data_IF_859263398381
#
_entry.id   IF_859263398381
#
_cell.length_a   1.000
_cell.length_b   1.000
_cell.length_c   1.000
_cell.angle_alpha   90.00
_cell.angle_beta   90.00
_cell.angle_gamma   90.00
#
_symmetry.space_group_name_H-M   'P 1'
#
loop_
_entity.id
_entity.type
_entity.pdbx_description
1 polymer ?
#
# COMPACT_ATOMS: atom_id res chain seq x y z
N UNK A 1 2.18 -10.19 -14.86
CA UNK A 1 3.53 -10.64 -13.82
C UNK A 1 3.26 -10.37 -12.14
N UNK A 2 2.19 -8.84 -12.31
CA UNK A 2 2.32 -8.68 -10.97
C UNK A 2 1.25 -9.26 -9.80
N UNK A 3 -0.28 -9.74 -11.11
CA UNK A 3 -0.94 -10.84 -10.62
C UNK A 3 -0.59 -12.05 -10.42
N UNK A 4 0.39 -12.37 -11.19
CA UNK A 4 0.64 -14.13 -10.79
C UNK A 4 1.52 -13.66 -9.47
N UNK A 5 2.13 -13.29 -9.30
CA UNK A 5 3.21 -12.70 -7.88
C UNK A 5 1.95 -12.19 -7.08
N UNK A 6 1.52 -11.34 -6.80
CA UNK A 6 0.33 -11.39 -6.13
C UNK A 6 -0.59 -12.37 -5.50
N UNK A 7 -0.66 -13.15 -6.06
CA UNK A 7 -1.54 -14.19 -5.83
C UNK A 7 -1.18 -14.81 -5.30
N UNK A 8 0.36 -15.41 -5.33
CA UNK A 8 1.05 -16.40 -4.32
C UNK A 8 1.38 -15.48 -2.97
N UNK A 9 1.90 -14.49 -3.13
CA UNK A 9 1.72 -13.56 -1.35
C UNK A 9 0.07 -13.35 -0.91
N UNK A 10 -0.79 -13.18 -1.60
CA UNK A 10 -1.84 -13.43 -1.09
C UNK A 10 -2.18 -14.91 -0.40
N UNK A 11 -2.16 -15.94 -0.68
CA UNK A 11 -2.35 -17.34 -0.22
C UNK A 11 -1.28 -17.60 0.77
N UNK A 12 0.08 -16.69 0.97
CA UNK A 12 1.43 -17.10 1.67
C UNK A 12 0.44 -16.45 3.11
N UNK A 13 -0.15 -15.12 2.85
CA UNK A 13 -0.50 -13.99 4.00
C UNK A 13 -1.53 -14.76 4.61
N UNK A 14 -2.56 -15.96 4.20
CA UNK A 14 -3.67 -16.07 3.92
C UNK A 14 -3.44 -17.34 5.12
N UNK A 15 -1.80 -17.93 5.11
CA UNK A 15 -1.61 -19.09 6.07
C UNK A 15 -0.45 -18.37 7.03
N UNK A 16 -0.39 -17.51 7.04
CA UNK A 16 0.47 -16.99 8.19
C UNK A 16 1.89 -17.28 7.90
N UNK A 17 2.06 -17.32 6.69
CA UNK A 17 3.74 -17.61 6.63
C UNK A 17 4.59 -16.66 6.00
N UNK A 18 4.63 -15.68 6.77
CA UNK A 18 5.50 -14.13 7.00
C UNK A 18 6.43 -14.64 7.73
N UNK A 19 7.62 -13.44 7.73
CA UNK A 19 9.21 -13.59 8.64
C UNK A 19 8.78 -12.72 9.14
N UNK A 20 9.73 -11.93 10.76
CA UNK A 20 9.34 -10.29 11.42
C UNK A 20 9.60 -8.91 9.96
N UNK A 21 10.72 -9.56 9.00
CA UNK A 21 10.62 -8.09 8.35
C UNK A 21 10.87 -8.56 6.58
N UNK A 22 9.77 -9.22 6.52
CA UNK A 22 9.28 -9.53 5.44
C UNK A 22 8.55 -11.56 4.83
N UNK A 23 8.77 -11.46 3.61
CA UNK A 23 8.46 -12.97 2.91
C UNK A 23 9.66 -13.59 4.01
N UNK A 24 9.39 -15.20 4.00
CA UNK A 24 10.28 -16.09 3.64
C UNK A 24 11.05 -16.87 2.65
N UNK A 25 12.12 -17.12 2.49
CA UNK A 25 12.89 -17.36 1.43
C UNK A 25 12.63 -17.95 0.47
N UNK A 26 11.59 -19.10 0.81
CA UNK A 26 10.92 -19.93 0.11
C UNK A 26 10.23 -19.31 -0.62
N UNK A 27 9.28 -18.02 -0.21
CA UNK A 27 7.86 -18.12 -0.62
C UNK A 27 8.76 -17.18 -1.91
N UNK A 28 9.62 -16.25 -1.95
CA UNK A 28 9.96 -15.82 -3.00
C UNK A 28 10.28 -16.76 -4.44
N UNK A 29 10.74 -18.11 -3.92
CA UNK A 29 11.11 -19.31 -4.71
C UNK A 29 10.07 -19.68 -5.71
N UNK A 30 8.78 -19.55 -4.78
CA UNK A 30 7.67 -19.90 -5.03
C UNK A 30 7.18 -19.26 -5.85
N UNK A 31 7.17 -17.76 -5.73
CA UNK A 31 6.77 -16.22 -6.53
C UNK A 31 7.27 -16.81 -8.17
N UNK A 32 8.93 -16.74 -8.10
CA UNK A 32 9.44 -16.85 -9.22
C UNK A 32 9.44 -18.00 -9.61
N UNK A 33 8.59 -18.98 -9.47
CA UNK A 33 8.34 -20.60 -9.89
C UNK A 33 6.87 -20.22 -10.93
N UNK A 34 5.61 -19.40 -9.94
CA UNK A 34 4.87 -19.34 -10.61
C UNK A 34 4.40 -18.44 -11.72
N UNK A 35 5.23 -17.23 -11.70
CA UNK A 35 5.37 -16.35 -12.61
C UNK A 35 6.14 -17.25 -13.62
N UNK A 36 7.02 -17.72 -13.87
CA UNK A 36 7.94 -18.27 -14.89
C UNK A 36 6.58 -19.65 -15.38
N UNK A 37 5.69 -19.95 -14.71
CA UNK A 37 4.61 -20.96 -15.14
C UNK A 37 3.05 -19.96 -15.65
N UNK A 38 2.89 -18.93 -14.91
CA UNK A 38 1.91 -18.36 -15.24
C UNK A 38 2.28 -17.33 -16.96
N UNK A 39 3.06 -16.83 -16.58
CA UNK A 39 4.09 -15.40 -17.41
C UNK A 39 4.75 -15.98 -18.75
N UNK A 40 5.38 -17.65 -18.41
CA UNK A 40 6.04 -17.48 -19.46
C UNK A 40 7.40 -16.58 -19.26
N UNK A 41 7.83 -15.80 -18.20
CA UNK A 41 9.20 -14.75 -17.95
C UNK A 41 9.71 -15.55 -16.86
N UNK A 42 11.46 -15.75 -17.28
CA UNK A 42 12.15 -15.73 -15.86
C UNK A 42 12.69 -14.73 -15.32
N UNK A 43 11.77 -14.46 -14.16
CA UNK A 43 12.64 -13.48 -13.13
C UNK A 43 13.63 -13.62 -12.06
N UNK A 44 14.24 -12.98 -11.39
CA UNK A 44 14.92 -13.44 -10.17
C UNK A 44 14.73 -13.01 -8.94
N UNK A 45 15.15 -13.33 -8.06
CA UNK A 45 14.34 -13.24 -6.45
C UNK A 45 14.43 -11.73 -6.08
N UNK A 46 15.47 -10.85 -6.62
CA UNK A 46 15.66 -9.44 -6.96
C UNK A 46 14.55 -8.70 -7.74
N UNK A 47 14.16 -9.49 -8.83
CA UNK A 47 13.01 -8.86 -9.80
C UNK A 47 11.52 -8.40 -8.65
N UNK A 48 11.63 -9.59 -7.98
CA UNK A 48 10.43 -9.75 -7.53
C UNK A 48 10.41 -8.96 -5.69
N UNK A 49 11.58 -8.58 -5.01
CA UNK A 49 11.98 -7.91 -3.93
C UNK A 49 11.63 -6.37 -4.57
N UNK A 50 12.16 -5.72 -6.11
CA UNK A 50 11.85 -4.66 -6.38
C UNK A 50 10.71 -4.32 -6.91
N UNK A 51 9.74 -5.22 -7.07
CA UNK A 51 8.38 -4.98 -7.56
C UNK A 51 7.66 -5.12 -6.18
N UNK A 52 8.34 -5.78 -4.84
CA UNK A 52 7.36 -5.18 -3.20
C UNK A 52 7.69 -4.01 -3.31
N UNK A 53 9.02 -3.32 -3.29
CA UNK A 53 9.19 -1.89 -2.82
C UNK A 53 8.63 -1.36 -3.54
N UNK A 54 8.30 -1.34 -4.79
CA UNK A 54 7.22 -0.68 -6.08
C UNK A 54 5.82 -0.73 -5.63
N UNK A 55 5.66 -1.61 -5.32
CA UNK A 55 4.29 -1.83 -4.75
C UNK A 55 3.88 -1.20 -3.35
N UNK A 56 5.05 -1.38 -2.23
CA UNK A 56 4.90 -0.71 -0.78
C UNK A 56 4.63 0.50 -1.16
N UNK A 57 5.17 1.37 -2.05
CA UNK A 57 5.86 2.71 -2.33
C UNK A 57 4.00 3.13 -2.96
N UNK A 58 3.58 2.54 -3.67
CA UNK A 58 2.66 3.03 -3.92
C UNK A 58 1.03 2.54 -3.01
N UNK A 59 1.09 1.58 -2.08
CA UNK A 59 0.18 1.13 -0.78
C UNK A 59 0.45 2.38 0.36
N UNK A 60 1.67 2.86 0.58
CA UNK A 60 1.96 3.59 1.41
C UNK A 60 1.61 5.32 0.88
N UNK A 61 1.17 6.00 -0.21
CA UNK A 61 1.35 6.91 -0.89
C UNK A 61 -0.46 6.85 -0.88
N UNK A 62 -1.27 5.95 -1.64
CA UNK A 62 -2.39 5.78 -1.50
C UNK A 62 -3.08 5.77 -0.58
N UNK A 63 -2.80 5.19 0.45
CA UNK A 63 -3.49 4.47 2.01
C UNK A 63 -3.18 6.22 2.45
N UNK A 64 -2.08 7.26 2.68
CA UNK A 64 -2.23 8.11 2.86
C UNK A 64 -2.93 9.21 2.37
N UNK A 65 -3.35 8.92 1.19
CA UNK A 65 -4.75 9.82 0.26
C UNK A 65 -6.12 9.40 1.09
N UNK A 66 -6.01 8.02 1.20
CA UNK A 66 -7.36 7.75 1.06
C UNK A 66 -7.87 7.88 2.82
N UNK A 67 -6.28 8.29 3.40
CA UNK A 67 -6.57 8.52 4.78
C UNK A 67 -7.43 10.03 4.91
N UNK A 68 -7.15 10.82 4.05
CA UNK A 68 -7.02 11.92 3.77
C UNK A 68 -8.88 12.82 3.76
N UNK A 69 -9.70 12.82 4.31
CA UNK A 69 -10.97 13.30 4.58
C UNK A 69 -11.13 13.56 3.23
N UNK A 70 -12.40 13.65 2.54
CA UNK A 70 -12.60 14.38 1.81
C UNK A 70 -11.94 14.38 0.11
N UNK A 71 -11.24 13.54 0.23
CA UNK A 71 -9.71 13.22 -0.98
C UNK A 71 -10.19 12.85 -1.89
N UNK A 72 -11.42 11.59 -1.62
CA UNK A 72 -11.88 10.68 -2.14
C UNK A 72 -12.03 9.19 -1.80
N UNK A 73 -12.16 8.29 -2.98
CA UNK A 73 -11.74 7.03 -3.04
C UNK A 73 -11.13 5.94 -3.75
N UNK A 74 -11.12 5.03 -3.26
CA UNK A 74 -9.64 4.51 -4.70
C UNK A 74 -10.85 3.27 -5.20
N UNK A 75 -11.54 3.30 -6.27
CA UNK A 75 -12.49 2.69 -7.06
C UNK A 75 -12.60 2.48 -8.69
N UNK A 76 -12.53 1.63 -9.20
CA UNK A 76 -12.06 0.71 -10.44
C UNK A 76 -10.20 1.11 -10.80
N UNK A 77 -9.49 0.18 -10.13
CA UNK A 77 -7.91 0.37 -9.68
C UNK A 77 -7.90 1.75 -9.99
N UNK A 78 -8.06 3.03 -9.37
CA UNK A 78 -8.03 4.59 -9.82
C UNK A 78 -8.56 5.34 -8.40
N UNK A 79 -7.84 6.27 -8.46
CA UNK A 79 -8.48 7.53 -7.33
C UNK A 79 -9.61 8.67 -7.98
N UNK A 80 -10.65 8.19 -7.46
CA UNK A 80 -11.97 8.85 -7.50
C UNK A 80 -11.81 10.32 -6.63
N UNK A 81 -12.04 11.87 -7.41
CA UNK A 81 -11.74 12.68 -6.12
C UNK A 81 -13.10 13.03 -6.45
N UNK A 82 -13.70 13.61 -4.69
CA UNK A 82 -14.93 13.99 -4.66
C UNK A 82 -14.61 15.64 -5.33
N UNK A 83 -13.56 16.45 -4.71
CA UNK A 83 -13.51 17.53 -5.13
C UNK A 83 -12.03 18.33 -5.98
N UNK A 84 -11.97 18.75 -6.92
CA UNK A 84 -10.84 19.16 -7.51
C UNK A 84 -10.04 20.09 -6.35
N UNK A 85 -11.21 20.96 -5.79
CA UNK A 85 -9.81 22.12 -4.99
C UNK A 85 -9.33 21.31 -3.80
N UNK A 86 -10.06 20.49 -3.16
CA UNK A 86 -9.36 19.32 -2.25
C UNK A 86 -7.77 18.94 -2.48
N UNK A 87 -8.09 17.87 -3.90
CA UNK A 87 -7.15 17.36 -4.67
C UNK A 87 -5.96 18.64 -4.89
N UNK A 88 -5.91 19.73 -5.68
CA UNK A 88 -5.09 21.26 -5.72
C UNK A 88 -4.47 21.46 -4.66
N UNK A 89 -5.44 21.23 -3.38
CA UNK A 89 -4.71 21.05 -1.87
C UNK A 89 -3.87 20.58 -1.61
N UNK A 90 -4.59 19.33 -1.97
CA UNK A 90 -3.71 17.94 -1.89
C UNK A 90 -2.25 18.49 -2.31
N UNK A 91 -2.54 18.04 -3.32
CA UNK A 91 -1.02 18.04 -4.47
C UNK A 91 -0.24 19.19 -4.08
N UNK A 92 -0.43 20.34 -3.67
CA UNK A 92 0.48 21.46 -3.21
C UNK A 92 1.41 21.07 -2.24
N UNK A 93 0.60 20.09 -0.93
CA UNK A 93 1.28 19.76 0.18
C UNK A 93 2.25 18.50 -0.07
N UNK A 94 1.73 17.51 -1.06
CA UNK A 94 2.51 16.10 -1.36
C UNK A 94 2.89 16.09 -2.81
N UNK A 95 3.35 16.93 -3.46
CA UNK A 95 4.06 17.25 -5.21
C UNK A 95 4.19 16.09 -5.67
N UNK A 96 4.80 14.96 -5.07
CA UNK A 96 4.68 13.17 -5.34
C UNK A 96 3.49 12.48 -5.76
N UNK A 97 2.25 13.29 -5.43
CA UNK A 97 1.17 12.37 -5.26
C UNK A 97 0.22 12.63 -6.26
N UNK A 98 0.83 14.10 -7.08
CA UNK A 98 0.60 14.36 -8.87
C UNK A 98 0.24 13.26 -9.46
N UNK A 99 1.32 12.09 -9.36
CA UNK A 99 1.27 11.13 -10.21
C UNK A 99 0.07 9.97 -10.50
N UNK A 100 -0.81 10.47 -9.01
CA UNK A 100 -1.68 8.97 -8.60
C UNK A 100 -3.08 9.02 -9.18
N UNK A 101 -3.13 10.83 -9.56
CA UNK A 101 -4.57 11.30 -10.12
C UNK A 101 -4.87 10.78 -11.18
N UNK A 102 -4.00 10.29 -12.21
CA UNK A 102 -4.81 9.07 -13.23
C UNK A 102 -4.07 8.09 -13.53
N UNK A 103 -2.98 7.83 -12.31
CA UNK A 103 -2.59 6.37 -12.09
C UNK A 103 -3.44 5.01 -11.98
N UNK A 104 -3.28 4.13 -12.70
CA UNK A 104 -4.11 2.44 -12.41
C UNK A 104 -3.08 1.73 -11.99
N UNK A 105 -3.87 1.27 -10.46
CA UNK A 105 -3.28 0.22 -9.88
C UNK A 105 -4.08 -0.74 -10.01
N UNK A 106 -3.52 -1.56 -10.67
CA UNK A 106 -4.79 -2.76 -10.28
C UNK A 106 -4.55 -3.69 -9.11
N UNK A 107 -5.35 -4.81 -8.26
CA UNK A 107 -5.37 -5.57 -7.36
C UNK A 107 -5.32 -4.95 -6.18
N UNK A 108 -5.60 -3.55 -6.19
CA UNK A 108 -5.40 -2.55 -4.98
C UNK A 108 -6.25 -3.47 -3.60
N UNK A 109 -6.98 -4.25 -3.94
CA UNK A 109 -7.32 -4.97 -2.49
C UNK A 109 -6.58 -6.06 -2.06
N UNK A 110 -5.60 -6.77 -2.73
CA UNK A 110 -4.53 -7.79 -2.70
C UNK A 110 -3.67 -6.99 -2.46
N UNK A 111 -3.28 -5.59 -2.68
CA UNK A 111 -1.93 -5.06 -2.39
C UNK A 111 -2.25 -4.74 -0.87
N UNK A 112 -3.35 -3.96 -0.55
CA UNK A 112 -3.83 -3.27 0.42
C UNK A 112 -4.13 -4.80 1.59
N UNK A 113 -5.04 -5.42 1.58
CA UNK A 113 -4.85 -6.93 2.01
C UNK A 113 -2.91 -7.00 2.69
N UNK A 114 -2.02 -7.46 1.80
CA UNK A 114 -0.70 -8.00 1.99
C UNK A 114 0.39 -6.84 2.73
N UNK A 115 -0.04 -5.65 1.97
CA UNK A 115 1.05 -4.65 2.40
C UNK A 115 0.51 -3.78 3.41
N UNK A 116 -0.84 -3.71 4.01
CA UNK A 116 -1.38 -3.31 5.21
C UNK A 116 -0.41 -3.52 6.17
N UNK A 117 -0.52 -2.26 7.15
CA UNK A 117 0.69 -1.94 8.12
C UNK A 117 1.12 -2.92 9.28
N UNK A 118 0.13 -4.03 9.20
CA UNK A 118 0.35 -5.27 10.76
C UNK A 118 1.19 -6.13 10.09
N UNK A 119 2.16 -5.83 9.08
CA UNK A 119 3.03 -6.18 8.46
C UNK A 119 4.23 -5.30 8.93
N UNK A 120 4.96 -5.69 9.93
CA UNK A 120 6.26 -5.31 10.66
C UNK A 120 7.34 -5.06 9.58
N UNK A 121 7.10 -4.19 8.51
CA UNK A 121 8.67 -3.64 8.00
C UNK A 121 9.57 -2.79 8.55
N UNK A 122 10.07 -3.18 9.12
CA UNK A 122 10.86 -2.22 9.31
C UNK A 122 11.79 -1.79 8.37
N UNK A 123 11.24 -0.74 7.99
CA UNK A 123 12.34 0.50 6.80
C UNK A 123 12.06 1.61 7.34
N UNK A 124 12.35 2.27 8.57
CA UNK A 124 13.09 3.21 8.41
C UNK A 124 14.53 3.41 8.32
N UNK A 125 15.14 3.36 7.69
CA UNK A 125 16.39 3.90 6.67
C UNK A 125 16.51 3.86 5.75
N UNK A 126 17.39 4.63 4.64
CA UNK A 126 18.29 4.49 3.81
C UNK A 126 17.33 5.41 2.59
N UNK A 127 16.67 6.43 2.60
CA UNK A 127 18.05 7.74 1.92
C UNK A 127 17.69 8.16 0.48
N UNK A 128 16.89 9.35 0.26
CA UNK A 128 16.60 10.13 -0.83
C UNK A 128 17.98 11.07 -0.58
N UNK A 129 19.24 9.66 -1.49
CA UNK A 129 19.65 10.41 -2.41
C UNK A 129 20.59 8.87 -3.24
N UNK A 130 20.53 8.74 -4.32
CA UNK A 130 21.20 7.70 -5.32
C UNK A 130 20.10 7.31 -6.67
N UNK A 131 20.00 8.63 -7.57
CA UNK A 131 19.71 8.48 -8.45
C UNK A 131 21.25 8.99 -8.97
N UNK A 132 21.55 8.25 -10.32
CA UNK A 132 22.37 8.47 -11.53
C UNK A 132 24.05 8.38 -10.66
N UNK A 133 24.55 7.26 -11.29
CA UNK A 133 25.74 6.77 -11.72
C UNK A 133 26.11 5.54 -12.12
N UNK A 134 26.52 4.99 -12.95
CA UNK A 134 27.58 3.84 -13.30
C UNK A 134 26.49 2.69 -14.50
N UNK A 135 26.28 3.34 -15.51
CA UNK A 135 26.57 2.33 -16.73
C UNK A 135 28.58 2.50 -16.25
N UNK A 136 28.84 1.43 -16.57
CA UNK A 136 30.48 0.86 -17.52
C UNK A 136 30.97 -0.51 -16.80
N UNK A 137 30.98 -1.08 -17.90
CA UNK A 137 32.09 -2.33 -18.49
C UNK A 137 32.44 -3.19 -16.44
N UNK A 138 32.91 -3.97 -16.20
CA UNK A 138 33.54 -4.90 -17.29
C UNK A 138 33.35 -7.03 -16.82
N UNK A 139 34.09 -7.24 -17.70
CA UNK A 139 33.84 -8.96 -17.37
C UNK A 139 35.39 -9.41 -17.23
N UNK A 140 35.33 -10.00 -16.54
CA UNK A 140 36.89 -11.58 -16.64
C UNK A 140 37.66 -11.42 -15.83
N UNK A 141 38.57 -12.53 -14.73
CA UNK A 141 39.40 -13.11 -14.60
C UNK A 141 40.85 -12.38 -14.15
N UNK A 142 41.28 -12.81 -12.91
CA UNK A 142 42.40 -13.62 -12.32
C UNK A 142 43.73 -12.98 -12.71
N UNK A 143 44.90 -13.85 -11.84
CA UNK A 143 46.02 -13.77 -11.47
C UNK A 143 47.13 -12.40 -11.70
N UNK A 144 48.12 -12.76 -10.42
CA UNK A 144 49.06 -12.34 -10.05
C UNK A 144 50.18 -10.99 -10.24
N UNK A 145 50.68 -10.86 -9.19
CA UNK A 145 52.52 -10.69 -8.87
C UNK A 145 53.18 -9.62 -9.42
N UNK A 146 53.75 -8.69 -8.68
CA UNK A 146 54.84 -7.93 -8.39
C UNK A 146 55.42 -6.68 -9.30
N UNK A 147 55.53 -5.64 -8.29
CA UNK A 147 56.97 -5.32 -8.29
C UNK A 147 57.02 -3.78 -9.06
N UNK A 148 57.54 -2.71 -8.36
CA UNK A 148 58.63 -1.86 -8.04
C UNK A 148 58.75 -0.56 -8.87
N UNK A 149 59.20 0.83 -8.20
CA UNK A 149 59.57 1.74 -8.23
C UNK A 149 57.91 3.37 -8.50
N UNK A 150 58.57 4.36 -7.96
CA UNK A 150 59.53 4.85 -7.14
C UNK A 150 59.03 6.33 -6.92
N UNK A 151 59.30 7.00 -5.56
CA UNK A 151 59.39 8.45 -4.92
C UNK A 151 58.31 9.73 -5.22
N UNK A 152 57.41 9.86 -4.97
CA UNK A 152 58.10 10.88 -3.89
C UNK A 152 57.48 11.09 -2.19
N UNK A 153 57.95 11.30 -1.63
CA UNK A 153 58.32 12.38 -0.15
C UNK A 153 57.46 13.50 -0.23
N UNK A 154 56.49 14.40 0.82
CA UNK A 154 57.07 14.25 2.11
C UNK A 154 55.77 14.64 2.88
N UNK A 155 55.89 14.40 4.49
CA UNK A 155 55.84 14.80 5.51
C UNK A 155 54.55 15.58 6.28
N UNK A 156 53.90 14.71 6.99
CA UNK A 156 53.54 14.86 8.34
C UNK A 156 53.10 16.32 9.08
N UNK A 157 51.78 15.57 9.60
CA UNK A 157 51.58 16.73 11.11
C UNK A 157 50.96 16.05 11.53
N UNK A 158 50.53 14.98 12.94
CA UNK A 158 49.32 14.72 14.13
C UNK A 158 48.83 16.23 14.34
N UNK A 159 47.72 16.08 14.66
CA UNK A 159 46.62 16.63 15.53
C UNK A 159 45.53 15.41 16.30
N UNK A 160 44.98 15.38 17.45
CA UNK A 160 44.35 14.69 18.12
C UNK A 160 43.42 15.53 18.57
N UNK A 161 41.80 14.75 18.58
CA UNK A 161 40.58 15.91 19.31
C UNK A 161 39.17 15.22 19.38
N UNK A 162 39.40 13.89 20.31
CA UNK A 162 38.31 14.18 21.13
C UNK A 162 36.92 13.71 20.63
N UNK A 163 36.37 12.77 21.16
CA UNK A 163 34.78 12.84 21.23
C UNK A 163 34.23 13.23 21.94
N UNK A 164 32.82 14.02 21.45
CA UNK A 164 31.71 15.18 22.27
C UNK A 164 30.99 14.40 22.16
N UNK A 165 30.03 13.81 23.26
CA UNK A 165 28.56 12.83 23.50
C UNK A 165 27.66 14.28 23.75
N UNK A 166 26.30 14.62 23.01
CA UNK A 166 25.51 15.56 23.68
C UNK A 166 24.38 14.62 23.09
N UNK A 167 23.87 13.43 23.56
CA UNK A 167 22.35 13.10 23.54
C UNK A 167 21.37 14.03 24.64
N UNK A 168 21.57 13.71 25.33
CA UNK A 168 20.21 14.13 26.12
C UNK A 168 19.77 15.54 25.86
N UNK A 169 20.29 16.30 25.45
CA UNK A 169 19.21 17.26 24.55
C UNK A 169 18.09 17.40 23.54
N UNK A 170 18.64 16.49 22.62
CA UNK A 170 17.69 15.69 21.47
C UNK A 170 16.22 14.70 21.90
N UNK A 171 16.54 14.23 22.68
CA UNK A 171 15.35 13.30 23.87
C UNK A 171 14.50 14.16 24.42
N UNK A 172 14.96 14.70 24.93
CA UNK A 172 13.62 15.93 25.64
C UNK A 172 13.27 16.92 24.79
N UNK A 173 13.67 17.65 23.32
CA UNK A 173 12.45 18.18 22.67
C UNK A 173 12.07 17.52 21.49
N UNK A 174 12.24 15.86 21.64
CA UNK A 174 10.94 14.92 21.39
C UNK A 174 9.76 14.86 21.72
N UNK A 175 10.21 14.69 23.38
CA UNK A 175 8.96 14.30 24.38
C UNK A 175 7.71 15.76 24.27
N UNK A 176 7.84 16.88 24.23
CA UNK A 176 7.61 17.91 24.99
C UNK A 176 6.66 18.02 23.14
N UNK A 177 7.23 18.14 21.85
CA UNK A 177 6.39 17.84 20.99
C UNK A 177 5.19 16.23 20.74
N UNK A 178 5.76 15.39 21.13
CA UNK A 178 5.24 14.30 21.07
C UNK A 178 3.64 14.72 21.96
N UNK A 179 3.67 14.74 23.34
CA UNK A 179 2.95 15.18 24.11
C UNK A 179 1.94 16.62 23.70
N UNK A 180 2.33 16.88 22.61
CA UNK A 180 1.46 18.67 22.37
C UNK A 180 0.31 18.36 21.04
N UNK A 181 1.25 16.71 20.13
CA UNK A 181 0.37 16.06 19.10
C UNK A 181 -0.96 15.44 19.51
N UNK A 182 -0.41 14.51 20.88
CA UNK A 182 -1.41 13.95 21.72
C UNK A 182 -2.71 14.66 22.16
N UNK A 183 -2.60 15.44 23.36
CA UNK A 183 -3.68 16.35 23.44
C UNK A 183 -4.47 17.15 22.47
N UNK A 184 -3.45 18.01 21.32
CA UNK A 184 -4.58 17.80 20.06
C UNK A 184 -5.62 16.95 19.06
N UNK A 185 -5.19 16.05 19.08
CA UNK A 185 -5.87 14.58 18.82
C UNK A 185 -6.96 14.28 19.98
N UNK A 186 -6.77 14.45 21.43
CA UNK A 186 -7.73 13.76 22.31
C UNK A 186 -8.89 15.15 22.49
N UNK A 187 -8.21 16.46 22.17
CA UNK A 187 -9.23 17.74 22.03
C UNK A 187 -10.47 17.45 20.53
N UNK A 188 -9.41 16.78 19.49
CA UNK A 188 -10.55 16.68 18.25
C UNK A 188 -11.77 15.37 18.27
N UNK A 189 -11.33 14.11 18.72
CA UNK A 189 -12.50 13.36 19.22
C UNK A 189 -12.90 13.72 19.75
N UNK A 190 -13.29 14.56 20.43
CA UNK A 190 -14.77 15.31 21.36
C UNK A 190 -15.70 15.68 20.43
N UNK A 191 -15.12 15.76 18.82
CA UNK A 191 -16.32 16.36 18.16
C UNK A 191 -16.70 16.04 17.32
N UNK A 192 -16.51 14.08 16.84
CA UNK A 192 -16.64 13.67 15.51
C UNK A 192 -18.11 13.24 15.81
N UNK A 193 -19.03 13.78 14.63
CA UNK A 193 -20.76 13.07 14.49
C UNK A 193 -20.17 11.51 14.34
N UNK A 194 -21.20 10.88 14.73
CA UNK A 194 -21.10 9.04 14.63
C UNK A 194 -21.15 8.73 13.59
N UNK A 195 -19.98 7.47 13.24
CA UNK A 195 -20.06 7.26 11.95
C UNK A 195 -21.12 5.88 11.98
N UNK A 196 -21.95 5.91 10.85
CA UNK A 196 -22.92 5.05 10.54
C UNK A 196 -22.56 3.98 10.77
N UNK A 197 -23.31 2.92 11.32
CA UNK A 197 -22.65 1.16 11.54
C UNK A 197 -22.81 1.13 9.96
N UNK A 198 -21.68 0.01 9.60
CA UNK A 198 -21.72 -0.93 8.72
C UNK A 198 -23.24 -1.97 8.75
N UNK A 199 -24.10 -2.10 7.80
CA UNK A 199 -25.27 -2.69 8.13
C UNK A 199 -25.25 -3.94 8.27
N UNK A 200 -26.20 -4.75 8.89
CA UNK A 200 -26.12 -5.96 9.33
C UNK A 200 -26.36 -6.98 8.34
N UNK A 201 -25.63 -7.64 8.31
CA UNK A 201 -25.68 -8.85 7.14
C UNK A 201 -27.44 -9.37 7.57
N UNK A 202 -27.75 -9.52 8.30
CA UNK A 202 -29.33 -9.51 8.46
C UNK A 202 -30.28 -8.81 7.43
N UNK A 203 -30.15 -7.24 8.33
CA UNK A 203 -30.61 -6.33 7.55
C UNK A 203 -30.69 -6.15 5.75
N UNK A 204 -29.16 -6.55 5.33
CA UNK A 204 -29.48 -7.34 4.10
C UNK A 204 -30.26 -7.66 3.10
N UNK A 205 -30.11 -9.10 4.12
CA UNK A 205 -31.23 -10.16 3.66
C UNK A 205 -32.51 -10.27 3.89
N UNK A 206 -32.72 -9.41 4.84
CA UNK A 206 -34.52 -8.84 5.08
C UNK A 206 -34.38 -7.76 3.94
N UNK A 207 -33.90 -6.75 3.69
CA UNK A 207 -34.41 -6.07 2.54
C UNK A 207 -34.33 -6.91 1.36
N UNK A 208 -33.74 -7.48 0.97
CA UNK A 208 -33.40 -8.78 -0.21
C UNK A 208 -35.13 -9.24 0.06
N UNK A 209 -35.54 -10.13 0.97
CA UNK A 209 -36.46 -11.13 0.64
C UNK A 209 -38.04 -9.52 0.74
N UNK A 210 -37.99 -8.58 1.25
CA UNK A 210 -38.93 -7.75 1.00
C UNK A 210 -38.90 -7.48 -0.69
N UNK A 211 -37.81 -7.48 -1.62
CA UNK A 211 -38.46 -7.57 -3.00
C UNK A 211 -39.68 -8.32 -3.51
N UNK A 212 -40.14 -7.65 -3.73
CA UNK A 212 -41.32 -8.81 -3.84
C UNK A 212 -40.96 -9.14 -5.35
N UNK A 213 -41.01 -10.61 -5.61
CA UNK A 213 -40.84 -11.76 -7.11
C UNK A 213 -39.38 -11.00 -7.34
N UNK A 214 -38.13 -11.34 -6.08
CA UNK A 214 -36.84 -11.96 -6.90
C UNK A 214 -37.06 -13.19 -6.51
N UNK A 215 -36.31 -13.61 -7.66
CA UNK A 215 -36.33 -15.46 -8.14
C UNK A 215 -35.07 -16.17 -6.70
N UNK A 216 -34.81 -16.73 -6.22
CA UNK A 216 -33.83 -17.57 -4.96
C UNK A 216 -32.61 -17.17 -5.67
N UNK A 217 -32.74 -17.47 -6.87
CA UNK A 217 -31.46 -17.49 -7.58
C UNK A 217 -30.63 -16.29 -7.71
N UNK A 218 -31.48 -15.23 -8.12
CA UNK A 218 -31.47 -13.88 -7.78
C UNK A 218 -30.90 -13.29 -6.82
N UNK A 219 -31.83 -13.68 -5.62
CA UNK A 219 -31.55 -13.37 -3.95
C UNK A 219 -30.29 -13.59 -4.01
N UNK A 220 -29.03 -15.00 -3.82
CA UNK A 220 -28.18 -15.12 -3.67
C UNK A 220 -27.36 -14.64 -4.32
N UNK A 221 -27.12 -13.63 -5.68
CA UNK A 221 -26.43 -13.34 -6.08
C UNK A 221 -26.29 -11.74 -5.94
N UNK A 222 -27.67 -11.25 -5.75
CA UNK A 222 -27.37 -9.90 -4.93
C UNK A 222 -26.93 -10.16 -3.61
N UNK A 223 -27.68 -10.81 -2.68
CA UNK A 223 -27.01 -10.68 -1.35
C UNK A 223 -25.22 -10.82 -1.33
N UNK A 224 -24.46 -11.95 -1.94
CA UNK A 224 -23.02 -11.92 -2.49
C UNK A 224 -22.32 -9.90 -3.00
N UNK A 225 -23.53 -9.84 -3.37
CA UNK A 225 -22.77 -8.30 -3.48
C UNK A 225 -22.81 -7.79 -2.86
N UNK A 226 -24.44 -7.34 -2.06
CA UNK A 226 -24.74 -6.50 -1.17
C UNK A 226 -23.63 -6.21 0.01
N UNK A 227 -23.35 -7.78 0.83
CA UNK A 227 -22.48 -7.90 1.39
C UNK A 227 -20.73 -7.52 0.84
N UNK A 228 -20.61 -7.62 -0.04
CA UNK A 228 -19.67 -7.36 -0.36
C UNK A 228 -19.35 -5.54 -0.34
N UNK A 229 -20.29 -4.71 -0.39
CA UNK A 229 -20.30 -3.74 -0.99
C UNK A 229 -21.28 -2.80 -0.31
N UNK A 230 -21.21 -2.09 1.29
CA UNK A 230 -22.42 -1.37 1.73
C UNK A 230 -22.77 -0.31 1.27
N UNK A 231 -22.28 0.17 0.23
CA UNK A 231 -22.89 1.69 -0.17
C UNK A 231 -23.71 0.98 -1.52
N UNK A 232 -23.89 0.20 -2.03
CA UNK A 232 -24.77 -0.60 -3.06
C UNK A 232 -25.84 -0.85 -2.17
N UNK A 233 -25.78 -1.54 -1.05
CA UNK A 233 -27.16 -1.73 -0.31
C UNK A 233 -27.69 -0.50 0.23
N UNK A 234 -26.74 0.60 1.00
CA UNK A 234 -27.54 2.01 0.56
C UNK A 234 -27.74 2.62 -0.21
N UNK A 235 -27.31 2.39 -1.85
CA UNK A 235 -28.03 3.09 -3.03
C UNK A 235 -29.53 2.11 -3.29
N UNK A 236 -29.72 0.84 -2.71
CA UNK A 236 -30.71 0.06 -2.84
C UNK A 236 -32.21 0.11 -1.47
N UNK A 237 -31.32 0.75 -0.71
CA UNK A 237 -32.31 1.51 0.59
C UNK A 237 -33.04 2.43 -0.21
N UNK A 238 -32.20 3.46 -0.51
CA UNK A 238 -32.75 4.95 -1.40
C UNK A 238 -33.74 4.26 -2.55
N UNK A 239 -33.63 3.78 -2.87
CA UNK A 239 -34.43 3.37 -3.86
C UNK A 239 -35.93 3.45 -3.54
N UNK A 240 -37.15 3.64 -4.62
CA UNK A 240 -38.25 3.45 -4.31
C UNK A 240 -38.43 2.05 -4.36
N UNK A 241 -39.18 1.39 -4.02
CA UNK A 241 -39.56 -0.15 -4.23
C UNK A 241 -40.04 -0.55 -5.14
N UNK A 242 -40.92 -0.05 -6.36
CA UNK A 242 -41.12 -0.27 -7.82
C UNK A 242 -39.49 -0.71 -8.68
N UNK A 243 -38.34 0.21 -7.90
CA UNK A 243 -37.11 -0.02 -8.85
C UNK A 243 -36.35 -0.48 -7.87
N UNK A 244 -36.42 -1.35 -6.99
CA UNK A 244 -35.21 -2.39 -6.64
C UNK A 244 -35.26 -3.57 -6.70
N UNK A 245 -36.31 -4.36 -7.32
CA UNK A 245 -35.81 -5.60 -8.21
C UNK A 245 -35.00 -5.41 -9.57
N UNK A 246 -35.69 -4.01 -10.69
CA UNK A 246 -35.07 -3.60 -11.64
C UNK A 246 -33.15 -3.40 -10.93
N UNK A 247 -33.48 -2.93 -10.44
CA UNK A 247 -32.00 -2.44 -10.25
C UNK A 247 -31.00 -3.64 -9.73
N UNK A 248 -31.60 -4.13 -8.73
CA UNK A 248 -30.48 -5.45 -8.51
C UNK A 248 -30.48 -6.80 -9.59
N UNK A 249 -30.84 -6.30 -10.32
CA UNK A 249 -31.18 -7.29 -11.71
C UNK A 249 -29.79 -6.96 -12.47
N UNK A 250 -29.57 -5.65 -12.69
CA UNK A 250 -28.99 -4.65 -13.16
C UNK A 250 -27.32 -4.68 -12.69
N UNK A 251 -27.36 -5.17 -11.24
CA UNK A 251 -25.92 -5.55 -10.25
C UNK A 251 -25.50 -6.54 -10.37
N UNK A 252 -26.97 -7.38 -10.94
CA UNK A 252 -26.31 -8.92 -11.11
C UNK A 252 -25.19 -9.15 -12.57
N UNK A 253 -26.08 -8.55 -13.40
CA UNK A 253 -26.05 -8.90 -14.88
C UNK A 253 -24.87 -8.01 -15.13
N UNK A 254 -23.72 -7.04 -14.15
CA UNK A 254 -22.71 -6.13 -14.74
C UNK A 254 -21.44 -6.79 -14.55
#
# INVERSE_FOLDING_TARGET
MDEAMLNVFVEHYNRRDSAQNGWKPHVYTIVVNNVRAKCNVDITKENVISSCKTIDRHYVNVSKMLSTSGLGDWTHNKLMVDSEDLWSNYVKANKDAACYRHMVIKFWDSISLVFSKDHAMGTGAGTAAESSAEMAAENVNNVNIKSAATSSTQTSEEHKKKRYRSDDSIASMLGEKLDNFTSAYKADIAQVVPRDKPSSPEEILDALNAIAGLDDDYLLEAYDILIADDRKFKALMALPERMKKKWTLKQINQ
#
